data_IF_687288874057
#
_entry.id   IF_687288874057
#
_cell.length_a   1.000
_cell.length_b   1.000
_cell.length_c   1.000
_cell.angle_alpha   90.00
_cell.angle_beta   90.00
_cell.angle_gamma   90.00
#
_symmetry.space_group_name_H-M   'P 1'
#
loop_
_entity.id
_entity.type
_entity.pdbx_description
1 polymer ?
#
# COMPACT_ATOMS: atom_id res chain seq x y z
N UNK A 1 23.36 14.11 -4.31
CA UNK A 1 24.04 14.55 -3.04
C UNK A 1 24.11 13.04 -2.69
N UNK A 2 25.49 12.48 -2.29
CA UNK A 2 25.79 11.04 -1.19
C UNK A 2 25.45 11.29 -0.08
N UNK A 3 24.59 10.33 0.54
CA UNK A 3 24.33 10.24 1.91
C UNK A 3 25.60 10.45 3.00
N UNK A 4 26.80 10.22 2.44
CA UNK A 4 27.71 11.06 3.33
C UNK A 4 28.29 12.69 3.26
N UNK A 5 28.02 13.38 2.17
CA UNK A 5 27.58 14.12 2.47
C UNK A 5 26.73 15.27 2.45
N UNK A 6 25.49 14.39 2.80
CA UNK A 6 24.51 14.84 4.10
C UNK A 6 24.97 15.04 4.96
N UNK A 7 25.45 13.91 5.70
CA UNK A 7 25.53 14.03 7.33
C UNK A 7 27.09 14.82 7.37
N UNK A 8 27.95 14.79 6.93
CA UNK A 8 29.23 16.02 6.77
C UNK A 8 28.48 17.62 6.53
N UNK A 9 27.30 18.17 5.98
CA UNK A 9 26.68 19.17 6.45
C UNK A 9 25.52 18.99 6.62
N UNK A 10 25.15 18.32 7.87
CA UNK A 10 23.99 18.14 8.38
C UNK A 10 23.53 19.63 9.36
N UNK A 11 24.40 19.62 10.56
CA UNK A 11 24.30 21.31 10.95
C UNK A 11 24.33 22.34 10.44
N UNK A 12 24.52 22.56 9.23
CA UNK A 12 24.61 23.42 8.03
C UNK A 12 23.00 23.71 7.43
N UNK A 13 22.91 22.66 7.69
CA UNK A 13 21.17 22.16 7.06
C UNK A 13 20.15 22.06 8.06
N UNK A 14 20.39 21.67 9.10
CA UNK A 14 19.43 22.37 10.57
C UNK A 14 19.20 23.69 10.74
N UNK A 15 20.42 24.65 10.46
CA UNK A 15 19.82 26.22 10.38
C UNK A 15 18.94 27.09 9.39
N UNK A 16 18.75 26.19 8.31
CA UNK A 16 18.14 26.80 6.82
C UNK A 16 16.54 26.95 7.94
N UNK A 17 15.60 27.84 7.44
CA UNK A 17 14.62 28.23 7.66
C UNK A 17 13.56 26.99 6.62
N UNK A 18 12.54 25.82 7.25
CA UNK A 18 12.17 24.72 7.00
C UNK A 18 12.97 23.41 6.71
N UNK A 19 13.72 23.50 7.75
CA UNK A 19 14.94 22.69 7.68
C UNK A 19 14.14 21.11 7.56
N UNK A 20 13.17 21.40 8.89
CA UNK A 20 12.62 19.90 9.92
C UNK A 20 11.55 19.55 8.82
N UNK A 21 10.96 20.38 7.92
CA UNK A 21 10.16 19.85 7.21
C UNK A 21 11.14 19.69 5.34
N UNK A 22 12.00 19.73 4.92
CA UNK A 22 12.88 18.89 3.83
C UNK A 22 13.59 17.92 4.51
N UNK A 23 13.82 17.50 6.07
CA UNK A 23 14.60 16.76 6.95
C UNK A 23 13.24 15.26 6.47
N UNK A 24 11.93 15.81 6.81
CA UNK A 24 11.12 14.62 7.11
C UNK A 24 10.99 14.26 5.68
N UNK A 25 10.73 14.94 4.33
CA UNK A 25 10.91 14.71 2.73
C UNK A 25 11.96 14.05 2.53
N UNK A 26 13.13 14.15 2.72
CA UNK A 26 14.01 13.57 2.48
C UNK A 26 14.09 12.06 2.88
N UNK A 27 13.79 12.08 4.52
CA UNK A 27 13.34 10.49 4.96
C UNK A 27 12.24 9.73 4.52
N UNK A 28 11.26 10.24 4.18
CA UNK A 28 10.30 9.64 3.57
C UNK A 28 10.78 9.41 2.00
N UNK A 29 11.14 10.00 1.76
CA UNK A 29 11.83 9.53 -0.12
C UNK A 29 13.00 8.50 -0.12
N UNK A 30 13.83 8.54 1.08
CA UNK A 30 14.50 7.72 1.41
C UNK A 30 14.20 5.92 1.78
N UNK A 31 13.14 6.44 2.89
CA UNK A 31 12.55 5.21 3.15
C UNK A 31 11.63 4.47 1.44
N UNK A 32 10.81 5.11 1.10
CA UNK A 32 10.06 4.65 0.38
C UNK A 32 10.79 4.38 -0.93
N UNK A 33 12.08 3.92 -0.86
CA UNK A 33 13.63 3.56 -1.71
C UNK A 33 14.07 2.63 -1.21
N UNK A 34 13.89 2.37 -0.05
CA UNK A 34 14.51 1.31 0.54
C UNK A 34 15.93 1.68 1.08
N UNK A 35 16.31 2.64 0.79
CA UNK A 35 17.78 3.14 1.63
C UNK A 35 17.67 3.27 2.82
N UNK A 36 16.93 3.14 4.01
CA UNK A 36 17.08 3.94 5.18
C UNK A 36 17.27 2.56 6.04
N UNK A 37 17.78 1.47 5.46
CA UNK A 37 17.96 0.07 5.95
C UNK A 37 19.24 -0.49 5.17
N UNK A 38 20.07 -1.13 5.60
CA UNK A 38 20.97 -2.24 5.26
C UNK A 38 20.20 -2.88 4.56
N UNK A 39 20.74 -3.54 2.92
CA UNK A 39 20.24 -4.62 2.55
C UNK A 39 21.09 -6.38 2.72
N UNK A 40 20.08 -6.50 3.36
CA UNK A 40 21.16 -8.25 3.39
C UNK A 40 20.52 -9.40 2.46
N UNK A 41 21.95 -9.47 1.68
CA UNK A 41 21.61 -10.35 0.13
C UNK A 41 21.02 -11.68 0.61
N UNK A 42 21.43 -11.89 1.74
CA UNK A 42 20.63 -13.48 1.93
C UNK A 42 19.35 -13.41 2.49
N UNK A 43 18.50 -12.22 2.21
CA UNK A 43 16.85 -11.90 2.16
C UNK A 43 16.04 -12.51 1.08
N UNK A 44 15.31 -13.36 1.13
CA UNK A 44 14.27 -13.87 0.13
C UNK A 44 14.05 -12.52 -0.78
N UNK A 45 13.89 -13.39 -2.18
CA UNK A 45 14.10 -11.86 -3.28
C UNK A 45 12.62 -11.69 -2.92
N UNK A 46 11.88 -10.74 -3.33
CA UNK A 46 10.23 -10.41 -3.49
C UNK A 46 9.50 -11.00 -4.56
N UNK A 47 10.12 -11.36 -5.50
CA UNK A 47 10.27 -12.48 -6.90
C UNK A 47 9.44 -13.70 -6.58
N UNK A 48 9.92 -14.44 -5.38
CA UNK A 48 9.63 -15.74 -4.68
C UNK A 48 8.13 -15.77 -3.73
N UNK A 49 7.98 -14.74 -2.93
CA UNK A 49 6.57 -14.04 -2.83
C UNK A 49 5.92 -13.78 -3.54
N UNK A 50 6.00 -13.06 -4.70
CA UNK A 50 4.96 -12.99 -6.20
C UNK A 50 4.52 -14.40 -7.16
N UNK A 51 5.53 -15.08 -6.96
CA UNK A 51 5.13 -16.15 -7.44
C UNK A 51 4.14 -17.35 -6.74
N UNK A 52 4.65 -17.12 -5.03
CA UNK A 52 3.08 -17.72 -4.33
C UNK A 52 2.01 -17.37 -4.28
N UNK A 53 2.17 -15.54 -4.92
CA UNK A 53 0.86 -14.95 -4.36
C UNK A 53 0.00 -15.51 -5.96
N UNK A 54 0.48 -15.25 -6.96
CA UNK A 54 0.31 -16.06 -8.22
C UNK A 54 -0.47 -16.97 -8.36
N UNK A 55 0.29 -17.99 -7.91
CA UNK A 55 -0.10 -19.31 -7.78
C UNK A 55 -1.86 -19.64 -6.73
N UNK A 56 -1.34 -19.08 -5.53
CA UNK A 56 -2.91 -18.73 -5.07
C UNK A 56 -3.87 -18.11 -5.00
N UNK A 57 -3.87 -17.13 -6.21
CA UNK A 57 -4.44 -16.34 -7.15
C UNK A 57 -5.08 -17.57 -7.96
N UNK A 58 -4.63 -18.05 -8.97
CA UNK A 58 -4.81 -19.17 -9.94
C UNK A 58 -6.09 -19.97 -9.41
N UNK A 59 -5.63 -20.67 -8.00
CA UNK A 59 -6.12 -21.54 -7.13
C UNK A 59 -7.63 -20.97 -7.19
N UNK A 60 -7.55 -19.75 -6.47
CA UNK A 60 -8.56 -19.00 -6.07
C UNK A 60 -9.62 -18.70 -7.39
N UNK A 61 -9.28 -18.38 -8.63
CA UNK A 61 -10.10 -17.67 -9.51
C UNK A 61 -10.71 -19.43 -10.55
N UNK A 62 -9.78 -20.56 -9.96
CA UNK A 62 -10.00 -22.13 -10.70
C UNK A 62 -11.23 -21.99 -9.63
N UNK A 63 -11.24 -21.97 -8.45
CA UNK A 63 -12.75 -22.00 -7.53
C UNK A 63 -13.89 -21.11 -7.54
N UNK A 64 -13.82 -20.26 -8.80
CA UNK A 64 -14.77 -19.48 -9.16
C UNK A 64 -15.30 -18.28 -8.04
N UNK A 65 -14.46 -18.04 -7.24
CA UNK A 65 -14.38 -17.72 -5.78
C UNK A 65 -14.23 -15.97 -6.05
N UNK A 66 -13.61 -15.90 -6.96
CA UNK A 66 -13.22 -13.90 -7.94
C UNK A 66 -12.94 -13.95 -9.19
N UNK A 67 -13.83 -12.93 -9.42
CA UNK A 67 -13.37 -12.52 -10.91
C UNK A 67 -12.18 -12.35 -11.15
N UNK A 68 -12.16 -12.93 -12.33
CA UNK A 68 -10.67 -12.70 -13.04
C UNK A 68 -10.22 -11.49 -13.32
N UNK A 69 -9.27 -10.14 -12.71
CA UNK A 69 -9.21 -9.56 -13.23
C UNK A 69 -8.08 -9.74 -14.61
N UNK A 70 -8.27 -9.15 -15.67
CA UNK A 70 -7.26 -9.11 -16.57
C UNK A 70 -5.77 -8.28 -16.31
N UNK A 71 -4.95 -9.45 -16.92
CA UNK A 71 -3.75 -8.98 -16.22
C UNK A 71 -2.89 -7.59 -17.53
N UNK A 72 -2.43 -6.95 -16.16
CA UNK A 72 -1.97 -5.70 -17.11
C UNK A 72 -0.48 -6.09 -17.56
N UNK A 73 -0.12 -5.17 -18.88
CA UNK A 73 1.54 -5.60 -18.98
C UNK A 73 2.63 -5.56 -18.34
N UNK A 74 4.05 -6.69 -18.35
CA UNK A 74 4.98 -6.36 -17.62
C UNK A 74 5.36 -5.01 -17.74
N UNK A 75 5.98 -4.80 -16.22
CA UNK A 75 6.62 -3.18 -16.44
C UNK A 75 7.76 -3.55 -17.13
N UNK A 76 8.02 -2.09 -17.54
CA UNK A 76 8.88 -1.46 -18.85
C UNK A 76 9.60 -0.65 -18.04
N UNK A 77 10.87 -0.76 -18.35
CA UNK A 77 12.15 0.29 -17.47
C UNK A 77 11.63 1.98 -17.20
N UNK A 78 11.26 2.30 -18.50
CA UNK A 78 10.50 3.81 -18.72
C UNK A 78 9.53 3.96 -17.47
N UNK A 79 8.88 2.75 -16.63
CA UNK A 79 7.82 3.34 -15.96
C UNK A 79 8.27 3.67 -14.53
N UNK A 80 9.69 2.76 -14.35
CA UNK A 80 10.65 2.96 -12.91
C UNK A 80 11.28 4.20 -12.79
N UNK A 81 10.81 4.98 -11.79
CA UNK A 81 12.01 6.15 -12.19
C UNK A 81 13.09 5.73 -10.84
N UNK A 82 13.08 4.91 -10.52
CA UNK A 82 14.51 4.84 -9.50
C UNK A 82 15.14 3.18 -9.81
N UNK A 83 16.14 2.65 -9.36
CA UNK A 83 16.72 1.64 -9.32
C UNK A 83 16.22 1.16 -7.88
N UNK A 84 15.83 0.28 -7.72
CA UNK A 84 14.94 -0.94 -6.45
C UNK A 84 16.10 -1.43 -6.01
N UNK A 85 15.78 -1.74 -4.51
CA UNK A 85 16.98 -3.13 -3.95
C UNK A 85 17.27 -4.15 -4.64
N UNK A 86 18.45 -4.40 -4.66
CA UNK A 86 18.59 -6.17 -5.31
C UNK A 86 17.46 -7.38 -4.89
N UNK A 87 17.13 -6.94 -3.69
CA UNK A 87 15.55 -8.11 -3.25
C UNK A 87 14.39 -7.87 -3.39
N UNK A 88 13.93 -6.38 -4.29
CA UNK A 88 12.89 -5.62 -4.30
C UNK A 88 12.45 -6.83 -5.54
N UNK A 89 11.11 -6.26 -6.07
CA UNK A 89 10.41 -6.63 -7.35
C UNK A 89 9.84 -5.53 -7.63
N UNK A 90 9.45 -4.83 -8.88
CA UNK A 90 8.32 -4.53 -9.01
C UNK A 90 6.90 -5.13 -9.61
N UNK A 91 5.86 -4.83 -8.90
CA UNK A 91 4.63 -5.55 -9.30
C UNK A 91 3.61 -4.60 -9.68
N UNK A 92 2.95 -4.86 -10.28
CA UNK A 92 1.08 -4.39 -9.86
C UNK A 92 0.98 -4.53 -8.98
N UNK A 93 -0.15 -3.13 -8.53
CA UNK A 93 -0.75 -3.21 -7.50
C UNK A 93 -1.76 -4.41 -7.34
N UNK A 94 -2.69 -4.55 -8.33
CA UNK A 94 -3.72 -6.12 -9.07
C UNK A 94 -2.77 -7.14 -8.83
N UNK A 95 -1.67 -7.38 -8.90
CA UNK A 95 -1.31 -8.06 -8.42
C UNK A 95 -1.14 -8.99 -7.24
N UNK A 96 -1.21 -8.26 -6.19
CA UNK A 96 -0.86 -8.39 -4.96
C UNK A 96 -1.99 -8.41 -4.14
N UNK A 97 -3.40 -7.35 -4.60
CA UNK A 97 -4.69 -7.62 -3.52
C UNK A 97 -5.64 -7.61 -4.44
N UNK A 98 -6.47 -8.30 -4.01
CA UNK A 98 -7.53 -7.97 -4.01
C UNK A 98 -8.77 -6.75 -3.92
N UNK A 99 -9.39 -6.41 -4.95
CA UNK A 99 -9.87 -5.09 -4.68
C UNK A 99 -11.36 -5.65 -4.92
N UNK A 100 -12.45 -4.87 -3.64
CA UNK A 100 -13.81 -5.29 -3.81
C UNK A 100 -14.28 -4.38 -3.59
N UNK A 101 -15.51 -4.04 -4.23
CA UNK A 101 -16.60 -2.75 -3.61
C UNK A 101 -17.33 -3.47 -2.70
N UNK A 102 -17.93 -2.32 -1.70
CA UNK A 102 -19.00 -2.54 -0.72
C UNK A 102 -19.84 -3.19 -1.35
N UNK A 103 -20.83 -3.68 -0.23
CA UNK A 103 -22.54 -4.00 -0.48
C UNK A 103 -23.20 -2.67 -0.23
N UNK A 104 -24.11 -2.80 -1.43
CA UNK A 104 -25.27 -1.68 -1.12
C UNK A 104 -26.03 -1.77 0.41
N UNK A 105 -26.09 -1.50 1.16
CA UNK A 105 -26.36 -1.36 2.12
C UNK A 105 -27.41 0.16 2.66
N UNK A 106 -28.82 0.39 2.43
CA UNK A 106 -29.72 1.54 2.49
C UNK A 106 -29.88 1.69 4.06
N UNK A 107 -29.74 2.86 4.51
CA UNK A 107 -30.06 3.32 5.91
C UNK A 107 -31.13 2.29 6.44
N UNK A 108 -32.24 1.99 6.05
CA UNK A 108 -33.06 1.27 6.45
C UNK A 108 -33.21 0.40 7.35
N UNK A 109 -31.92 -0.56 6.38
CA UNK A 109 -31.30 -1.70 6.94
C UNK A 109 -30.42 -2.17 7.54
N UNK A 110 -29.47 -0.15 8.21
CA UNK A 110 -29.12 -0.24 9.33
C UNK A 110 -29.98 -0.53 10.50
N UNK A 111 -28.82 -0.70 11.61
CA UNK A 111 -29.26 -1.23 12.91
C UNK A 111 -29.02 0.08 13.92
N UNK A 112 -30.26 0.28 14.49
CA UNK A 112 -30.19 1.81 14.96
C UNK A 112 -28.94 1.52 16.24
N UNK A 113 -29.45 0.65 17.22
CA UNK A 113 -28.25 -0.34 18.19
C UNK A 113 -27.20 -0.95 17.67
N UNK A 114 -26.61 -1.16 16.18
CA UNK A 114 -25.63 -1.84 16.32
C UNK A 114 -24.51 -1.64 16.72
N UNK A 115 -23.31 -2.74 16.78
CA UNK A 115 -22.25 -2.28 17.25
C UNK A 115 -21.13 -2.20 16.10
N UNK A 116 -21.77 -2.29 14.96
CA UNK A 116 -20.54 -2.40 13.99
C UNK A 116 -20.66 -1.40 12.94
N UNK A 117 -19.62 -0.84 12.74
CA UNK A 117 -19.45 0.48 12.10
C UNK A 117 -19.65 0.36 10.86
N UNK A 118 -20.90 1.19 10.31
CA UNK A 118 -20.59 0.75 8.77
C UNK A 118 -20.30 2.10 7.76
N UNK A 119 -19.17 1.97 7.64
CA UNK A 119 -18.04 2.87 6.88
C UNK A 119 -18.56 3.39 5.03
N UNK A 120 -19.49 4.55 5.08
CA UNK A 120 -19.32 5.30 3.25
C UNK A 120 -17.77 5.80 3.16
N UNK A 121 -18.12 6.48 1.79
CA UNK A 121 -17.21 7.25 1.52
C UNK A 121 -16.35 8.48 2.01
N UNK A 122 -17.44 8.94 3.25
CA UNK A 122 -17.17 10.66 4.51
C UNK A 122 -16.79 9.83 5.66
N UNK A 123 -16.76 8.66 6.13
CA UNK A 123 -16.48 7.48 7.21
C UNK A 123 -17.16 6.93 7.63
N UNK A 124 -17.82 7.31 9.02
CA UNK A 124 -18.54 6.44 9.56
C UNK A 124 -20.33 6.55 9.07
N UNK A 125 -21.47 6.16 8.90
CA UNK A 125 -22.30 6.48 8.25
C UNK A 125 -23.50 5.64 8.86
N UNK A 126 -23.26 5.08 9.76
CA UNK A 126 -24.36 4.35 10.91
C UNK A 126 -23.59 2.85 11.62
N UNK A 127 -24.72 2.14 11.55
CA UNK A 127 -24.06 0.88 12.30
C UNK A 127 -25.04 -0.17 12.03
N UNK A 128 -24.87 -1.54 12.25
CA UNK A 128 -25.02 -2.58 11.94
C UNK A 128 -24.61 -3.49 12.99
N UNK A 129 -25.49 -4.90 12.97
CA UNK A 129 -25.10 -5.88 13.80
C UNK A 129 -24.55 -7.18 13.21
N UNK A 130 -24.34 -7.11 12.04
CA UNK A 130 -23.28 -8.00 11.39
C UNK A 130 -22.13 -7.31 10.73
N UNK A 131 -21.02 -7.98 10.26
CA UNK A 131 -19.97 -7.49 9.72
C UNK A 131 -20.25 -8.13 8.29
N UNK A 132 -19.37 -7.51 7.06
CA UNK A 132 -19.30 -7.62 5.88
C UNK A 132 -17.71 -8.47 5.30
N UNK A 133 -17.11 -7.98 6.52
CA UNK A 133 -15.27 -7.96 6.31
C UNK A 133 -14.98 -8.78 7.63
N UNK A 134 -14.42 -9.95 7.52
CA UNK A 134 -13.58 -10.91 8.89
C UNK A 134 -12.23 -10.90 8.91
N UNK A 135 -11.38 -10.28 7.93
CA UNK A 135 -10.52 -10.53 7.80
C UNK A 135 -9.54 -8.77 7.75
N UNK A 136 -8.39 -8.81 7.95
CA UNK A 136 -7.90 -7.80 8.07
C UNK A 136 -7.82 -7.29 6.75
N UNK A 137 -8.53 -6.22 6.32
CA UNK A 137 -8.65 -5.56 5.09
C UNK A 137 -8.28 -3.86 4.72
N UNK A 138 -7.61 -3.60 3.86
CA UNK A 138 -7.31 -1.89 3.97
C UNK A 138 -8.92 -1.04 2.90
N UNK A 139 -8.98 -0.07 3.76
CA UNK A 139 -10.31 0.65 3.00
C UNK A 139 -10.09 1.86 2.08
N UNK A 140 -9.98 1.75 0.92
CA UNK A 140 -9.61 3.24 0.44
C UNK A 140 -10.83 4.33 0.41
N UNK A 141 -10.67 5.29 1.44
CA UNK A 141 -11.51 6.50 1.92
C UNK A 141 -10.96 7.76 1.24
N UNK A 142 -12.02 8.47 0.42
CA UNK A 142 -11.72 9.79 0.06
C UNK A 142 -10.60 10.36 1.22
N UNK A 143 -9.32 10.53 0.98
CA UNK A 143 -8.95 11.89 2.15
C UNK A 143 -9.28 13.48 1.90
N UNK A 144 -9.75 14.16 2.16
CA UNK A 144 -9.63 14.98 2.35
C UNK A 144 -8.59 15.72 2.46
N UNK A 145 -7.72 15.90 2.02
CA UNK A 145 -6.30 16.59 1.99
C UNK A 145 -6.57 18.26 1.78
N UNK A 146 -6.78 19.11 2.87
CA UNK A 146 -7.16 20.38 3.02
C UNK A 146 -5.71 21.45 3.05
#
# INVERSE_FOLDING_TARGET
MKVDTFFQNFELLTDAPNAVVKLRDLILQLAVRGKLVFQNNNDEPAKILLNRIKAEKQETYSQKRVKTIKSLPPICEHETHFKKPQNWEWCRLGDIIHISSGNYLPSHKMADDGQIPVYGGNGITGYHDQNNINKPTLRHVRLNIL
#
